data_IF_563503604800
#
_entry.id   IF_563503604800
#
_cell.length_a   1.000
_cell.length_b   1.000
_cell.length_c   1.000
_cell.angle_alpha   90.00
_cell.angle_beta   90.00
_cell.angle_gamma   90.00
#
_symmetry.space_group_name_H-M   'P 1'
#
loop_
_entity.id
_entity.type
_entity.pdbx_description
1 polymer ?
#
# COMPACT_ATOMS: atom_id res chain seq x y z
N UNK A 1 -8.02 4.21 4.44
CA UNK A 1 -6.80 4.47 3.44
C UNK A 1 -6.01 4.05 4.16
N UNK A 2 -4.70 3.96 3.65
CA UNK A 2 -3.30 3.62 4.34
C UNK A 2 -2.68 4.84 4.50
N UNK A 3 -2.36 5.52 5.46
CA UNK A 3 -1.34 6.72 5.31
C UNK A 3 0.12 6.10 5.51
N UNK A 4 0.17 5.41 6.44
CA UNK A 4 1.55 4.69 6.54
C UNK A 4 2.06 3.29 7.06
N UNK A 5 2.59 2.78 6.00
CA UNK A 5 3.55 1.21 6.76
C UNK A 5 4.99 1.48 6.46
N UNK A 6 5.44 1.00 7.95
CA UNK A 6 7.06 1.05 7.65
C UNK A 6 7.10 -0.42 8.42
N UNK A 7 8.66 -0.89 7.98
CA UNK A 7 9.24 -2.01 8.63
C UNK A 7 10.92 -1.12 8.52
N UNK A 8 11.21 -1.16 10.02
CA UNK A 8 12.84 -1.16 10.31
C UNK A 8 13.75 -1.96 9.41
N UNK A 9 14.79 -1.09 8.66
CA UNK A 9 15.90 -1.80 7.78
C UNK A 9 16.19 -3.05 7.93
N UNK A 10 16.33 -3.48 9.29
CA UNK A 10 16.54 -4.45 9.89
C UNK A 10 15.95 -5.42 10.37
N UNK A 11 14.26 -5.47 9.66
CA UNK A 11 13.39 -6.69 10.05
C UNK A 11 12.90 -6.16 8.28
N UNK A 12 13.30 -5.74 7.56
CA UNK A 12 12.70 -6.08 5.96
C UNK A 12 13.14 -7.51 5.20
N UNK A 13 12.45 -7.99 4.39
CA UNK A 13 12.32 -9.05 3.89
C UNK A 13 12.13 -10.39 4.66
N UNK A 14 11.87 -10.35 6.04
CA UNK A 14 11.04 -11.30 6.93
C UNK A 14 9.49 -11.56 6.98
N UNK A 15 8.85 -11.13 6.12
CA UNK A 15 8.00 -10.88 6.17
C UNK A 15 6.70 -10.15 7.11
N UNK A 16 7.42 -8.91 7.52
CA UNK A 16 6.46 -8.32 8.51
C UNK A 16 5.31 -7.39 7.78
N UNK A 17 6.20 -6.95 6.95
CA UNK A 17 5.64 -5.88 5.97
C UNK A 17 4.06 -6.83 4.96
N UNK A 18 3.84 -7.90 5.30
CA UNK A 18 2.77 -8.66 4.87
C UNK A 18 1.82 -8.97 5.89
N UNK A 19 2.48 -9.00 7.17
CA UNK A 19 1.97 -9.53 8.32
C UNK A 19 1.15 -8.07 8.37
N UNK A 20 1.66 -6.77 8.75
CA UNK A 20 1.29 -6.16 8.58
C UNK A 20 -0.15 -5.31 8.14
N UNK A 21 0.82 -5.13 6.71
CA UNK A 21 -0.77 -5.47 5.91
C UNK A 21 -1.95 -6.36 5.70
N UNK A 22 -1.63 -7.49 5.75
CA UNK A 22 -2.98 -8.33 6.12
C UNK A 22 -4.07 -7.77 6.87
N UNK A 23 -3.31 -8.14 8.44
CA UNK A 23 -3.82 -7.36 9.47
C UNK A 23 -4.83 -6.21 9.39
N UNK A 24 -4.33 -4.97 8.51
CA UNK A 24 -5.11 -3.79 8.06
C UNK A 24 -6.11 -3.88 6.89
N UNK A 25 -6.04 -5.19 6.58
CA UNK A 25 -7.02 -5.23 5.46
C UNK A 25 -8.11 -6.57 6.03
N UNK A 26 -7.73 -6.97 6.79
CA UNK A 26 -8.68 -7.72 8.16
C UNK A 26 -9.68 -6.01 8.73
N UNK A 27 -9.19 -5.25 9.15
CA UNK A 27 -9.52 -4.36 10.07
C UNK A 27 -10.57 -3.99 9.25
N UNK A 28 -10.36 -3.32 7.84
CA UNK A 28 -10.58 -2.68 6.80
C UNK A 28 -12.24 -3.88 6.52
N UNK A 29 -12.31 -4.76 6.52
CA UNK A 29 -13.35 -6.12 6.22
C UNK A 29 -14.02 -5.61 7.49
N UNK A 30 -13.85 -6.07 8.29
CA UNK A 30 -14.36 -5.41 9.95
C UNK A 30 -15.51 -4.20 9.90
N UNK A 31 -14.45 -3.03 9.27
CA UNK A 31 -15.35 -2.17 9.51
C UNK A 31 -16.67 -1.44 8.09
N UNK A 32 -16.56 -2.46 7.17
CA UNK A 32 -17.22 -2.75 5.92
C UNK A 32 -16.71 -1.94 4.91
N UNK A 33 -15.26 -1.82 4.62
CA UNK A 33 -14.91 -1.50 3.64
C UNK A 33 -14.55 -1.37 2.35
N UNK A 34 -15.50 -0.82 1.62
CA UNK A 34 -15.69 -1.35 -0.02
C UNK A 34 -14.07 -1.64 -0.73
N UNK A 35 -13.31 -0.36 -0.42
CA UNK A 35 -12.08 0.17 -1.51
C UNK A 35 -10.99 0.67 -0.36
N UNK A 36 -9.93 0.09 -0.49
CA UNK A 36 -8.77 0.68 0.42
C UNK A 36 -7.61 1.43 -0.77
N UNK A 37 -7.34 2.65 -0.52
CA UNK A 37 -6.55 3.05 -1.22
C UNK A 37 -5.38 2.93 -0.36
N UNK A 38 -3.86 3.74 -1.44
CA UNK A 38 -2.95 4.33 -0.82
C UNK A 38 -1.76 5.63 -1.81
N UNK A 39 -0.85 5.75 -1.12
CA UNK A 39 -0.41 6.52 -2.11
C UNK A 39 1.30 5.81 -1.94
N UNK A 40 2.14 5.41 -2.99
CA UNK A 40 3.66 4.65 -2.87
C UNK A 40 4.45 5.66 -4.00
N UNK A 41 5.58 5.67 -3.25
CA UNK A 41 6.71 6.42 -4.54
C UNK A 41 6.97 5.06 -5.29
N UNK A 42 6.61 6.12 -6.92
CA UNK A 42 7.18 5.33 -8.36
C UNK A 42 8.14 4.12 -7.84
N UNK A 43 9.11 4.97 -7.05
CA UNK A 43 10.72 3.88 -7.17
C UNK A 43 10.90 3.00 -6.17
N UNK A 44 9.89 3.00 -5.35
CA UNK A 44 9.39 2.24 -4.22
C UNK A 44 8.79 0.64 -4.57
N UNK A 45 10.00 -0.21 -5.32
CA UNK A 45 9.31 -0.92 -6.35
C UNK A 45 9.00 -2.06 -5.10
N UNK A 46 9.30 -2.01 -3.83
CA UNK A 46 9.43 -3.54 -3.03
C UNK A 46 8.32 -3.17 -2.54
N UNK A 47 7.72 -2.37 -1.57
CA UNK A 47 6.18 -1.66 -1.67
C UNK A 47 5.05 -2.26 -3.01
N UNK A 48 5.41 -1.85 -3.92
CA UNK A 48 4.95 -1.92 -5.08
C UNK A 48 4.74 -3.25 -5.25
N UNK A 49 5.22 -3.94 -4.99
CA UNK A 49 5.32 -5.75 -5.35
C UNK A 49 4.46 -5.97 -4.07
N UNK A 50 4.76 -5.22 -3.65
CA UNK A 50 3.65 -5.62 -1.78
C UNK A 50 2.36 -5.89 -2.28
N UNK A 51 1.72 -4.60 -2.49
CA UNK A 51 1.20 -4.27 -2.26
C UNK A 51 0.07 -4.53 -3.98
N UNK A 52 0.91 -4.88 -4.99
CA UNK A 52 0.38 -6.25 -6.31
C UNK A 52 -0.21 -7.74 -5.65
N UNK A 53 0.88 -8.00 -4.97
CA UNK A 53 0.79 -9.35 -4.08
C UNK A 53 -0.49 -9.02 -3.57
N UNK A 54 -1.27 -8.12 -3.08
CA UNK A 54 -2.47 -7.91 -2.48
C UNK A 54 -3.54 -7.84 -2.84
N UNK A 55 -3.28 -7.90 -4.21
CA UNK A 55 -4.34 -7.65 -5.59
C UNK A 55 -4.55 -5.83 -5.78
N UNK A 56 -3.88 -4.75 -5.18
CA UNK A 56 -3.94 -3.31 -5.39
C UNK A 56 -3.61 -3.37 -6.78
N UNK A 57 -4.23 -2.32 -7.66
CA UNK A 57 -3.71 -1.78 -8.35
C UNK A 57 -3.41 -0.41 -8.97
N UNK A 58 -2.68 -0.11 -9.59
CA UNK A 58 -2.20 0.85 -9.62
C UNK A 58 -3.54 2.04 -10.50
N UNK A 59 -4.31 3.29 -10.07
CA UNK A 59 -5.36 3.91 -10.71
C UNK A 59 -5.32 5.44 -10.96
N UNK A 60 -4.15 5.66 -10.78
CA UNK A 60 -3.51 6.83 -11.26
C UNK A 60 -1.97 7.61 -10.52
N UNK A 61 -1.44 8.29 -11.55
CA UNK A 61 -0.44 8.95 -11.24
C UNK A 61 -0.29 9.76 -11.11
N UNK A 62 0.34 10.37 -9.07
CA UNK A 62 0.33 11.35 -8.73
C UNK A 62 1.23 12.52 -8.95
N UNK A 63 1.68 13.42 -10.16
CA UNK A 63 3.02 13.95 -10.15
C UNK A 63 3.31 14.84 -9.14
N UNK A 64 4.46 14.90 -8.99
CA UNK A 64 5.10 15.89 -7.96
C UNK A 64 4.55 15.66 -6.80
N UNK A 65 3.96 14.33 -5.80
CA UNK A 65 3.35 14.11 -4.91
C UNK A 65 4.60 14.41 -3.60
N UNK A 66 5.40 13.92 -3.76
CA UNK A 66 6.51 13.94 -2.69
C UNK A 66 7.18 15.57 -2.60
N UNK A 67 7.33 15.64 -1.38
CA UNK A 67 8.39 17.05 -1.40
C UNK A 67 9.75 17.21 -2.19
N UNK A 68 10.37 16.08 -2.79
CA UNK A 68 11.31 15.99 -3.65
C UNK A 68 10.65 15.92 -5.08
N UNK A 69 9.71 16.17 -5.54
CA UNK A 69 8.79 16.20 -6.73
C UNK A 69 8.91 14.71 -7.24
N UNK A 70 8.89 13.98 -6.42
CA UNK A 70 8.81 12.54 -7.04
C UNK A 70 7.20 12.56 -6.81
N UNK A 71 6.67 11.79 -7.72
CA UNK A 71 5.91 10.80 -8.26
C UNK A 71 5.66 10.05 -7.33
N UNK A 72 4.24 9.66 -7.38
CA UNK A 72 3.78 8.44 -7.16
C UNK A 72 2.60 7.79 -7.46
N UNK A 73 2.22 6.17 -7.29
CA UNK A 73 1.24 5.86 -7.36
C UNK A 73 0.08 5.88 -6.48
N UNK A 74 -0.96 6.49 -7.17
CA UNK A 74 -2.75 6.03 -6.29
C UNK A 74 -2.72 4.66 -6.59
N UNK A 75 -2.77 3.73 -5.47
CA UNK A 75 -2.55 2.03 -5.50
C UNK A 75 -4.26 1.83 -4.60
N UNK A 76 -5.08 1.12 -5.23
CA UNK A 76 -6.77 0.93 -5.05
C UNK A 76 -7.16 -0.52 -4.69
N UNK A 77 -7.60 -1.05 -3.93
CA UNK A 77 -7.66 -2.84 -4.11
C UNK A 77 -9.30 -2.50 -3.31
N UNK A 78 -10.22 -3.28 -4.57
CA UNK A 78 -11.74 -3.26 -3.78
C UNK A 78 -11.57 -4.54 -3.43
N UNK A 79 -12.06 -4.26 -2.17
CA UNK A 79 -12.34 -5.68 -0.73
C UNK A 79 -13.90 -6.62 -1.53
N UNK A 80 -13.48 -7.76 -2.14
CA UNK A 80 -15.04 -8.52 -2.30
C UNK A 80 -14.79 -9.34 -1.21
N UNK A 81 -16.44 -9.45 -0.87
CA UNK A 81 -17.02 -9.71 0.54
C UNK A 81 -16.98 -11.57 -0.29
#
# INVERSE_FOLDING_TARGET
HISSIAVLPKYRNLGYGEKLLDRLLKLFREHNKIIIRLEVRVSNEKAIKLYKKFGFKISKVKKHYYSNNEDAYLMKLKLVN
#
